data_IF_841527364693
#
_entry.id   IF_841527364693
#
_cell.length_a   1.000
_cell.length_b   1.000
_cell.length_c   1.000
_cell.angle_alpha   90.00
_cell.angle_beta   90.00
_cell.angle_gamma   90.00
#
_symmetry.space_group_name_H-M   'P 1'
#
loop_
_entity.id
_entity.type
_entity.pdbx_description
1 polymer ?
#
# COMPACT_ATOMS: atom_id res chain seq x y z
N UNK A 1 19.92 -17.98 -36.31
CA UNK A 1 20.47 -18.76 -37.40
C UNK A 1 21.13 -19.91 -37.50
N UNK A 2 22.42 -20.12 -36.46
CA UNK A 2 23.11 -20.68 -36.28
C UNK A 2 22.41 -21.96 -35.59
N UNK A 3 21.18 -22.03 -35.23
CA UNK A 3 20.63 -23.24 -34.81
C UNK A 3 20.23 -24.26 -36.05
N UNK A 4 19.42 -23.41 -36.96
CA UNK A 4 18.76 -23.57 -38.02
C UNK A 4 19.69 -24.13 -38.93
N UNK A 5 21.09 -23.89 -39.02
CA UNK A 5 21.52 -24.63 -39.78
C UNK A 5 22.14 -25.84 -39.43
N UNK A 6 22.89 -25.95 -37.62
CA UNK A 6 22.73 -26.93 -37.01
C UNK A 6 21.30 -28.24 -37.20
N UNK A 7 20.70 -27.89 -37.03
CA UNK A 7 19.48 -28.50 -37.31
C UNK A 7 19.09 -28.94 -38.75
N UNK A 8 19.40 -28.24 -39.86
CA UNK A 8 19.70 -28.94 -41.17
C UNK A 8 20.50 -29.76 -41.21
N UNK A 9 21.55 -29.42 -40.78
CA UNK A 9 23.22 -30.70 -40.65
C UNK A 9 22.98 -31.90 -40.16
N UNK A 10 22.06 -31.34 -38.88
CA UNK A 10 21.37 -32.90 -38.12
C UNK A 10 20.58 -33.82 -39.07
N UNK A 11 19.87 -32.89 -39.57
CA UNK A 11 18.92 -33.52 -40.23
C UNK A 11 19.15 -34.18 -41.51
N UNK A 12 20.13 -33.88 -41.97
CA UNK A 12 20.88 -34.10 -43.45
C UNK A 12 21.96 -35.07 -43.60
N UNK A 13 22.59 -35.29 -42.21
CA UNK A 13 24.01 -35.97 -42.13
C UNK A 13 23.72 -36.61 -40.68
N UNK A 14 23.01 -36.56 -39.58
CA UNK A 14 22.68 -37.47 -38.60
C UNK A 14 22.49 -38.77 -38.86
N UNK A 15 23.04 -39.47 -38.25
CA UNK A 15 23.35 -41.26 -37.94
C UNK A 15 21.92 -41.42 -38.55
N UNK A 16 22.25 -42.45 -40.01
CA UNK A 16 21.14 -42.95 -40.42
C UNK A 16 21.67 -44.22 -39.58
N UNK A 17 20.63 -45.26 -39.10
CA UNK A 17 21.59 -46.53 -38.93
C UNK A 17 21.81 -46.97 -40.09
N UNK A 18 22.80 -47.15 -40.40
CA UNK A 18 23.98 -47.78 -41.67
C UNK A 18 25.11 -48.42 -40.96
N UNK A 19 25.19 -49.44 -41.86
CA UNK A 19 26.53 -50.26 -41.30
C UNK A 19 28.02 -49.65 -41.37
N UNK A 20 28.74 -50.05 -40.18
CA UNK A 20 30.38 -49.57 -40.30
C UNK A 20 30.77 -49.31 -41.10
N UNK A 21 30.33 -49.48 -42.71
CA UNK A 21 31.56 -49.39 -44.09
C UNK A 21 30.94 -48.32 -45.09
N UNK A 22 29.79 -47.99 -44.54
CA UNK A 22 29.28 -46.80 -45.38
C UNK A 22 29.69 -45.62 -44.93
N UNK A 23 30.38 -45.25 -44.48
CA UNK A 23 30.69 -43.87 -43.53
C UNK A 23 32.18 -43.58 -44.06
N UNK A 24 32.78 -44.24 -44.82
CA UNK A 24 34.01 -43.68 -45.44
C UNK A 24 33.96 -43.85 -46.94
N UNK A 25 33.15 -44.15 -47.90
CA UNK A 25 33.21 -43.58 -49.24
C UNK A 25 33.82 -42.43 -49.73
N UNK A 26 34.88 -42.69 -50.05
CA UNK A 26 35.58 -41.78 -50.51
C UNK A 26 35.16 -39.91 -51.60
N UNK A 27 33.64 -40.65 -51.81
CA UNK A 27 33.04 -39.64 -52.82
C UNK A 27 31.75 -39.40 -51.89
N UNK A 28 31.76 -39.44 -50.57
CA UNK A 28 30.73 -38.95 -49.62
C UNK A 28 31.35 -37.97 -48.54
N UNK A 29 32.73 -38.39 -48.43
CA UNK A 29 33.45 -37.10 -47.74
C UNK A 29 33.79 -36.25 -48.61
N UNK A 30 34.13 -36.12 -50.18
CA UNK A 30 34.26 -35.36 -50.97
C UNK A 30 33.19 -34.70 -50.94
N UNK A 31 31.92 -35.14 -51.12
CA UNK A 31 30.59 -34.39 -51.30
C UNK A 31 30.27 -33.44 -49.89
N UNK A 32 30.98 -33.80 -48.57
CA UNK A 32 30.20 -33.04 -47.34
C UNK A 32 31.12 -32.20 -47.45
N UNK A 33 32.71 -32.41 -47.84
CA UNK A 33 33.63 -31.21 -47.73
C UNK A 33 33.67 -30.25 -48.56
N UNK A 34 32.55 -30.77 -50.50
CA UNK A 34 32.52 -29.71 -51.36
C UNK A 34 31.14 -28.84 -50.44
N UNK A 35 30.46 -29.51 -49.11
CA UNK A 35 29.08 -28.80 -49.06
C UNK A 35 29.39 -27.73 -48.20
N UNK A 36 30.42 -28.42 -47.67
CA UNK A 36 31.20 -27.22 -46.37
C UNK A 36 31.92 -26.26 -47.18
N UNK A 37 33.03 -26.41 -48.17
CA UNK A 37 33.13 -25.26 -48.61
C UNK A 37 32.27 -24.45 -49.58
N UNK A 38 31.37 -24.75 -49.95
CA UNK A 38 29.99 -23.78 -50.70
C UNK A 38 29.45 -23.26 -49.45
N UNK A 39 28.93 -23.77 -48.37
CA UNK A 39 28.75 -23.25 -47.36
C UNK A 39 29.52 -21.75 -47.02
N UNK A 40 30.62 -22.19 -46.95
CA UNK A 40 32.11 -21.12 -46.39
C UNK A 40 32.31 -20.20 -47.59
N UNK A 41 31.81 -20.54 -48.29
CA UNK A 41 31.75 -19.44 -49.48
C UNK A 41 30.84 -18.33 -49.96
N UNK A 42 29.55 -18.88 -49.48
CA UNK A 42 28.06 -18.49 -49.16
C UNK A 42 27.66 -18.07 -47.80
N UNK A 43 28.26 -18.08 -47.17
CA UNK A 43 28.50 -17.57 -45.73
C UNK A 43 28.98 -16.00 -45.57
N UNK A 44 28.51 -14.76 -45.77
CA UNK A 44 29.03 -13.75 -45.07
C UNK A 44 29.64 -13.98 -44.02
N UNK A 45 31.48 -13.42 -44.38
CA UNK A 45 32.26 -13.59 -42.82
C UNK A 45 31.79 -12.28 -42.30
N UNK A 46 31.19 -12.55 -41.20
CA UNK A 46 31.01 -11.22 -40.48
C UNK A 46 31.89 -11.48 -39.26
N UNK A 47 32.98 -10.39 -39.70
CA UNK A 47 34.23 -10.18 -38.68
C UNK A 47 33.38 -9.62 -37.40
N UNK A 48 33.04 -10.39 -35.93
CA UNK A 48 33.07 -10.38 -34.80
C UNK A 48 33.42 -9.53 -34.29
N UNK A 49 33.48 -8.82 -34.60
CA UNK A 49 34.06 -7.23 -33.24
C UNK A 49 33.77 -7.69 -31.64
N UNK A 50 34.74 -8.27 -31.43
CA UNK A 50 34.40 -8.34 -29.51
C UNK A 50 35.45 -7.50 -29.39
N UNK A 51 35.81 -6.02 -29.38
CA UNK A 51 36.37 -5.36 -28.66
C UNK A 51 35.41 -4.67 -27.21
N UNK A 52 36.09 -4.43 -26.45
CA UNK A 52 35.17 -3.86 -25.07
C UNK A 52 34.42 -2.95 -25.68
N UNK A 53 34.64 -1.96 -26.55
CA UNK A 53 33.53 -1.11 -27.18
C UNK A 53 32.22 -1.52 -28.05
N UNK A 54 32.54 -2.91 -28.89
CA UNK A 54 31.77 -3.78 -29.22
C UNK A 54 30.75 -4.03 -28.46
N UNK A 55 31.36 -4.59 -27.42
CA UNK A 55 30.31 -5.34 -26.16
C UNK A 55 29.21 -4.49 -25.30
N UNK A 56 30.04 -3.51 -25.16
CA UNK A 56 29.16 -2.60 -24.37
C UNK A 56 27.99 -1.35 -25.07
N UNK A 57 28.63 -1.08 -26.50
CA UNK A 57 27.42 -1.10 -27.58
C UNK A 57 26.45 -1.96 -27.67
N UNK A 58 26.96 -3.60 -27.71
CA UNK A 58 25.78 -4.34 -27.73
C UNK A 58 24.63 -4.93 -26.77
N UNK A 59 25.71 -4.54 -25.22
CA UNK A 59 24.88 -4.23 -24.04
C UNK A 59 23.83 -2.89 -24.08
N UNK A 60 24.07 -2.09 -24.75
CA UNK A 60 23.55 -0.82 -24.41
C UNK A 60 22.20 -1.12 -25.73
N UNK A 61 22.23 -1.43 -26.69
CA UNK A 61 20.99 -1.79 -27.89
C UNK A 61 20.16 -2.93 -27.07
N UNK A 62 20.97 -3.57 -26.07
CA UNK A 62 19.73 -4.72 -25.92
C UNK A 62 19.32 -4.30 -24.94
N UNK A 63 19.79 -3.50 -23.73
CA UNK A 63 19.27 -2.53 -22.73
C UNK A 63 18.07 -1.77 -23.56
N UNK A 64 18.75 -0.81 -24.25
CA UNK A 64 17.49 0.10 -24.97
C UNK A 64 16.22 -0.68 -25.24
N UNK A 65 16.71 -1.58 -25.94
CA UNK A 65 15.56 -2.56 -26.79
C UNK A 65 14.20 -3.12 -25.88
N UNK A 66 15.77 -3.69 -24.80
CA UNK A 66 14.23 -3.84 -23.29
C UNK A 66 13.62 -3.10 -23.13
N UNK A 67 14.22 -2.02 -22.92
CA UNK A 67 13.29 -0.53 -22.04
C UNK A 67 11.87 -0.09 -22.91
N UNK A 68 12.75 -0.18 -24.20
CA UNK A 68 11.44 0.37 -25.35
C UNK A 68 10.08 -0.92 -25.27
N UNK A 69 10.78 -2.11 -25.15
CA UNK A 69 9.43 -3.15 -25.05
C UNK A 69 8.83 -3.21 -23.99
N UNK A 70 9.19 -2.87 -22.84
CA UNK A 70 8.71 -2.46 -21.15
C UNK A 70 7.80 -1.41 -21.55
N UNK A 71 8.25 -0.14 -21.96
CA UNK A 71 7.70 0.85 -22.27
C UNK A 71 6.56 0.67 -22.76
N UNK A 72 6.47 -0.11 -23.85
CA UNK A 72 5.29 -0.27 -25.31
C UNK A 72 4.31 -1.25 -24.42
N UNK A 73 4.86 -2.51 -23.82
CA UNK A 73 3.73 -3.33 -22.82
C UNK A 73 3.08 -2.36 -21.91
N UNK A 74 3.77 -1.71 -21.22
CA UNK A 74 2.75 -0.49 -19.90
C UNK A 74 1.84 0.35 -21.25
N UNK A 75 2.34 0.38 -21.98
CA UNK A 75 1.33 1.44 -22.96
C UNK A 75 0.50 0.23 -23.29
N UNK A 76 0.37 -0.50 -23.91
CA UNK A 76 -0.60 -1.29 -24.68
C UNK A 76 -1.17 -2.36 -24.02
N UNK A 77 -0.60 -2.82 -22.78
CA UNK A 77 -1.45 -3.51 -22.11
C UNK A 77 -2.83 -3.38 -21.64
N UNK A 78 -3.86 -4.25 -22.68
CA UNK A 78 -5.13 -4.19 -22.31
C UNK A 78 -5.71 -5.32 -20.77
N UNK A 79 -5.10 -5.88 -20.74
CA UNK A 79 -5.07 -6.89 -19.56
C UNK A 79 -4.86 -6.39 -18.36
N UNK A 80 -3.52 -5.61 -18.07
CA UNK A 80 -3.63 -5.17 -16.53
C UNK A 80 -3.86 -3.47 -16.60
N UNK A 81 -4.36 -2.97 -17.45
CA UNK A 81 -4.82 -1.29 -17.91
C UNK A 81 -3.54 -0.78 -18.11
N UNK A 82 -3.36 -1.19 -19.24
CA UNK A 82 -2.15 -0.18 -19.42
C UNK A 82 -2.18 1.32 -19.64
N UNK A 83 -1.13 2.21 -19.75
CA UNK A 83 -1.26 3.55 -19.27
C UNK A 83 -2.11 4.35 -20.37
N UNK A 84 -2.95 4.29 -21.37
CA UNK A 84 -3.74 4.24 -22.42
C UNK A 84 -5.28 4.15 -21.92
N UNK A 85 -5.03 3.18 -20.51
CA UNK A 85 -6.57 2.95 -19.88
C UNK A 85 -6.61 3.51 -18.89
N UNK A 86 -5.42 3.85 -17.70
CA UNK A 86 -5.35 4.77 -16.75
C UNK A 86 -6.46 5.56 -16.53
N UNK A 87 -7.42 5.53 -15.31
CA UNK A 87 -7.91 6.79 -15.17
C UNK A 87 -7.87 7.37 -13.86
N UNK A 88 -8.37 8.33 -13.90
CA UNK A 88 -7.75 9.19 -12.56
C UNK A 88 -9.53 9.88 -12.00
N UNK A 89 -9.49 9.44 -10.30
CA UNK A 89 -10.66 9.74 -10.36
C UNK A 89 -10.04 11.73 -9.29
N UNK A 90 -10.34 12.37 -10.06
CA UNK A 90 -10.50 14.14 -9.39
C UNK A 90 -11.71 14.47 -8.86
N UNK A 91 -11.45 15.39 -7.75
CA UNK A 91 -11.99 16.28 -7.05
C UNK A 91 -12.11 17.26 -7.26
N UNK A 92 -13.52 18.56 -7.30
CA UNK A 92 -13.40 19.69 -7.90
C UNK A 92 -13.54 20.16 -6.38
N UNK A 93 -13.99 19.93 -4.98
CA UNK A 93 -13.24 20.45 -3.61
C UNK A 93 -12.69 19.17 -3.27
N UNK A 94 -11.03 18.97 -3.10
CA UNK A 94 -10.11 18.14 -2.03
C UNK A 94 -10.56 18.77 -0.68
N UNK A 95 -10.84 20.09 -0.39
CA UNK A 95 -11.02 20.41 1.23
C UNK A 95 -12.17 19.41 1.51
N UNK A 96 -13.14 19.02 0.85
CA UNK A 96 -14.36 18.46 1.12
C UNK A 96 -13.99 17.00 1.38
N UNK A 97 -13.72 16.85 0.39
CA UNK A 97 -13.63 15.48 0.25
C UNK A 97 -12.55 14.97 -1.71
N UNK A 98 -11.77 13.75 -1.42
CA UNK A 98 -10.89 13.10 -2.24
C UNK A 98 -11.42 11.95 -2.58
N UNK A 99 -11.18 11.52 -4.10
CA UNK A 99 -11.20 10.06 -4.06
C UNK A 99 -10.04 9.50 -4.81
N UNK A 100 -9.87 7.96 -4.96
CA UNK A 100 -8.50 7.56 -5.71
C UNK A 100 -9.48 6.82 -6.41
N UNK A 101 -9.42 6.15 -7.79
CA UNK A 101 -9.75 5.30 -8.89
C UNK A 101 -8.96 3.94 -8.30
N UNK A 102 -9.63 3.10 -7.91
CA UNK A 102 -9.53 1.50 -7.59
C UNK A 102 -9.79 0.65 -8.42
N UNK A 103 -10.65 0.91 -9.29
CA UNK A 103 -11.64 0.26 -10.46
C UNK A 103 -10.69 -0.26 -11.27
N UNK A 104 -11.44 -1.28 -12.00
CA UNK A 104 -10.90 -1.88 -13.22
C UNK A 104 -10.21 -0.97 -14.43
N UNK A 105 -8.93 -1.10 -14.76
CA UNK A 105 -8.79 0.29 -15.69
C UNK A 105 -9.08 -0.37 -17.29
N UNK A 106 -9.46 -1.60 -17.41
CA UNK A 106 -9.53 -2.20 -18.41
C UNK A 106 -10.52 -1.74 -19.69
N UNK A 107 -11.69 -1.08 -19.07
CA UNK A 107 -12.58 -0.10 -20.28
C UNK A 107 -12.43 1.19 -19.81
N UNK A 108 -11.78 2.11 -21.46
CA UNK A 108 -11.91 3.23 -21.62
C UNK A 108 -13.35 4.02 -21.31
N UNK A 109 -13.48 5.00 -20.80
CA UNK A 109 -14.31 5.78 -21.34
C UNK A 109 -15.59 6.14 -20.85
N UNK A 110 -16.15 5.31 -19.77
CA UNK A 110 -17.33 6.10 -18.68
C UNK A 110 -17.09 6.87 -17.98
N UNK A 111 -17.06 8.45 -18.15
CA UNK A 111 -17.03 9.11 -16.96
C UNK A 111 -17.98 9.28 -16.27
N UNK A 112 -18.04 8.23 -15.00
CA UNK A 112 -19.04 8.36 -13.91
C UNK A 112 -18.34 9.96 -13.17
N UNK A 113 -19.53 10.74 -12.96
CA UNK A 113 -19.36 11.31 -12.04
C UNK A 113 -20.71 11.28 -10.87
N UNK A 114 -19.72 11.43 -9.54
CA UNK A 114 -20.85 11.64 -8.31
C UNK A 114 -20.93 13.11 -7.47
N UNK A 115 -21.39 13.69 -6.96
CA UNK A 115 -21.23 14.19 -5.74
C UNK A 115 -21.59 13.81 -4.35
N UNK A 116 -20.69 14.41 -3.45
CA UNK A 116 -20.38 14.32 -1.84
C UNK A 116 -20.60 15.69 -1.25
N UNK A 117 -21.47 15.84 -0.67
CA UNK A 117 -22.09 17.03 0.71
C UNK A 117 -21.60 16.06 1.94
N UNK A 118 -20.96 16.40 2.78
CA UNK A 118 -20.30 16.00 4.12
C UNK A 118 -21.08 16.75 5.36
N UNK A 119 -21.75 15.73 5.84
CA UNK A 119 -22.97 16.58 6.91
C UNK A 119 -22.24 16.77 8.27
N UNK A 120 -21.53 15.01 8.68
CA UNK A 120 -20.41 15.05 9.82
C UNK A 120 -19.64 13.92 9.03
N UNK A 121 -18.37 14.06 9.66
CA UNK A 121 -17.00 13.29 10.19
C UNK A 121 -17.43 12.27 10.84
N UNK A 122 -16.68 11.44 10.38
CA UNK A 122 -16.55 10.29 11.75
C UNK A 122 -15.45 10.58 12.68
N UNK A 123 -15.86 10.10 13.94
CA UNK A 123 -14.70 10.59 14.90
C UNK A 123 -14.64 9.06 15.94
N UNK A 124 -13.13 9.12 16.46
CA UNK A 124 -12.85 8.10 17.18
C UNK A 124 -13.54 8.56 18.33
N UNK A 125 -13.44 6.61 19.45
CA UNK A 125 -13.08 7.26 21.07
C UNK A 125 -11.86 8.09 21.29
N UNK A 126 -12.05 8.57 22.68
CA UNK A 126 -11.52 9.50 23.48
C UNK A 126 -11.98 9.39 24.59
N UNK A 127 -11.27 8.71 25.69
CA UNK A 127 -10.78 8.50 27.36
C UNK A 127 -9.82 9.52 27.74
N UNK A 128 -10.34 10.40 28.31
CA UNK A 128 -9.33 10.76 29.29
C UNK A 128 -9.24 11.34 30.69
N UNK A 129 -8.46 10.69 30.99
CA UNK A 129 -8.25 10.60 32.45
C UNK A 129 -8.32 11.72 33.38
N UNK A 130 -8.40 11.14 34.74
CA UNK A 130 -7.94 12.64 35.56
C UNK A 130 -6.74 13.54 35.16
N UNK A 131 -6.96 14.70 35.32
CA UNK A 131 -5.71 15.71 35.39
C UNK A 131 -5.17 15.68 36.90
N UNK A 132 -3.99 14.86 36.65
CA UNK A 132 -3.18 15.14 38.23
C UNK A 132 -1.86 16.06 38.34
N UNK A 133 -1.68 16.10 39.18
CA UNK A 133 -0.22 16.32 39.76
C UNK A 133 1.11 15.97 39.39
N UNK A 134 1.72 16.14 38.56
CA UNK A 134 2.99 15.69 37.82
C UNK A 134 3.72 15.21 38.91
N UNK A 135 3.86 15.55 40.07
CA UNK A 135 4.88 15.50 40.85
C UNK A 135 4.37 14.10 42.59
N UNK A 136 3.16 14.46 42.34
CA UNK A 136 2.47 13.38 43.28
C UNK A 136 2.82 11.35 43.15
N UNK A 137 2.36 10.93 43.68
CA UNK A 137 2.52 9.36 43.79
C UNK A 137 0.77 8.93 43.81
N UNK A 138 0.64 8.97 42.75
CA UNK A 138 -0.92 8.15 42.58
C UNK A 138 -1.20 7.11 43.12
N UNK A 139 0.04 6.15 42.78
CA UNK A 139 0.09 5.04 42.71
C UNK A 139 1.20 4.54 43.43
N UNK A 140 1.10 3.39 44.46
CA UNK A 140 2.05 2.44 45.36
C UNK A 140 3.19 1.91 44.39
N UNK A 141 4.36 1.82 45.19
CA UNK A 141 5.41 0.65 44.25
C UNK A 141 4.25 -0.44 44.39
N UNK A 142 4.76 -1.49 43.28
CA UNK A 142 3.98 -3.04 42.82
C UNK A 142 3.54 -2.50 41.01
N UNK A 143 2.59 -3.80 41.24
CA UNK A 143 2.72 -4.80 40.20
C UNK A 143 0.75 -4.13 39.50
N UNK A 144 0.88 -3.69 38.48
CA UNK A 144 -0.47 -3.06 38.07
C UNK A 144 -0.98 -4.03 37.01
N UNK A 145 -1.93 -4.59 37.16
CA UNK A 145 -2.54 -5.25 35.95
C UNK A 145 -4.20 -4.69 35.31
N UNK A 146 -4.47 -4.62 34.17
CA UNK A 146 -5.80 -4.16 33.86
C UNK A 146 -6.06 -4.20 32.32
N UNK A 147 -7.13 -4.67 32.13
CA UNK A 147 -7.49 -5.10 30.84
C UNK A 147 -8.30 -3.77 29.99
N UNK A 148 -8.01 -3.90 28.49
CA UNK A 148 -8.42 -3.26 27.18
C UNK A 148 -8.91 -4.18 26.73
N UNK A 149 -10.59 -4.19 26.67
CA UNK A 149 -11.55 -4.86 25.76
C UNK A 149 -11.96 -3.46 24.42
N UNK A 150 -11.58 -4.15 23.06
CA UNK A 150 -11.88 -3.67 22.24
C UNK A 150 -12.35 -4.43 21.12
N UNK A 151 -13.85 -4.09 20.94
CA UNK A 151 -14.81 -4.49 20.16
C UNK A 151 -14.96 -6.45 21.10
N UNK A 152 -14.43 -7.38 20.79
CA UNK A 152 -14.91 -8.56 21.68
C UNK A 152 -13.59 -9.21 22.05
N UNK A 153 -12.02 -8.79 21.87
CA UNK A 153 -10.65 -9.08 21.91
C UNK A 153 -10.67 -8.23 23.50
N UNK A 154 -9.87 -8.86 24.48
CA UNK A 154 -9.90 -8.25 25.77
C UNK A 154 -7.91 -8.59 25.74
N UNK A 155 -7.72 -7.63 26.23
CA UNK A 155 -6.02 -7.28 26.00
C UNK A 155 -5.95 -7.27 27.47
N UNK A 156 -4.59 -7.95 28.55
CA UNK A 156 -4.62 -7.76 29.50
C UNK A 156 -3.09 -7.12 29.16
N UNK A 157 -2.74 -5.97 30.09
CA UNK A 157 -1.27 -5.48 30.12
C UNK A 157 -1.48 -5.15 31.68
N UNK A 158 0.32 -5.04 31.59
CA UNK A 158 0.73 -5.38 32.74
C UNK A 158 2.22 -4.45 32.97
N UNK A 159 2.14 -3.71 34.27
CA UNK A 159 3.35 -2.93 34.46
C UNK A 159 4.01 -2.65 35.55
N UNK A 160 4.91 -2.31 35.79
CA UNK A 160 5.24 -1.68 37.47
C UNK A 160 5.68 -0.40 38.08
N UNK A 161 5.37 -0.27 38.74
CA UNK A 161 5.18 0.77 39.59
C UNK A 161 6.60 1.07 40.33
N UNK A 162 7.60 1.55 40.54
CA UNK A 162 8.70 2.05 42.02
C UNK A 162 8.09 3.32 42.66
N UNK A 163 8.70 3.24 43.76
CA UNK A 163 8.82 4.15 44.71
C UNK A 163 9.24 5.66 44.15
N UNK A 164 9.95 5.63 43.63
CA UNK A 164 10.60 6.79 43.25
C UNK A 164 10.00 7.66 41.95
N UNK A 165 9.07 6.43 41.30
CA UNK A 165 8.27 7.33 40.26
C UNK A 165 7.05 8.19 40.10
N UNK A 166 7.00 9.52 39.85
CA UNK A 166 5.22 10.38 40.28
C UNK A 166 4.39 9.88 39.08
N UNK A 167 3.31 10.88 39.34
CA UNK A 167 2.46 10.88 38.40
C UNK A 167 2.96 10.55 36.99
N UNK A 168 3.39 11.25 36.05
CA UNK A 168 4.01 11.89 35.14
C UNK A 168 5.03 11.01 34.76
N UNK A 169 5.35 10.21 35.05
CA UNK A 169 6.59 8.83 34.61
C UNK A 169 5.75 7.67 34.92
N UNK A 170 4.81 7.62 35.53
CA UNK A 170 3.53 6.30 35.45
C UNK A 170 2.85 6.87 33.78
N UNK A 171 2.34 7.69 33.77
CA UNK A 171 1.48 8.22 32.84
C UNK A 171 2.32 8.18 31.50
N UNK A 172 3.48 8.38 31.12
CA UNK A 172 4.53 7.81 30.26
C UNK A 172 4.98 6.57 29.84
N UNK A 173 5.03 6.07 31.46
CA UNK A 173 5.05 4.55 30.84
C UNK A 173 3.91 3.87 30.68
N UNK A 174 3.01 4.30 30.91
CA UNK A 174 1.42 3.35 30.57
C UNK A 174 1.48 3.89 28.75
N UNK A 175 1.56 5.00 28.51
CA UNK A 175 1.61 5.81 26.68
C UNK A 175 2.38 4.80 26.27
N UNK A 176 3.45 4.79 26.38
CA UNK A 176 4.13 3.47 25.76
C UNK A 176 4.13 2.54 25.94
N UNK A 177 3.44 1.63 26.41
CA UNK A 177 3.28 0.94 27.00
C UNK A 177 2.20 0.32 25.70
N UNK A 178 0.84 1.40 25.87
CA UNK A 178 -0.09 0.88 25.04
C UNK A 178 -0.08 1.41 23.73
N UNK A 179 0.92 2.22 23.74
CA UNK A 179 1.49 2.24 22.12
C UNK A 179 2.28 1.25 21.53
N UNK A 180 3.17 0.82 22.49
CA UNK A 180 4.00 -0.51 21.59
C UNK A 180 2.97 -1.51 21.69
N UNK A 181 2.27 -1.98 22.46
CA UNK A 181 1.23 -2.90 22.15
C UNK A 181 0.31 -3.43 21.11
N UNK A 182 0.08 -2.19 20.17
CA UNK A 182 -0.47 -2.06 19.03
C UNK A 182 -1.78 -2.42 18.84
N UNK A 183 -2.67 -2.77 20.07
CA UNK A 183 -4.08 -3.18 20.41
C UNK A 183 -4.75 -2.48 19.47
N UNK A 184 -4.46 -1.34 19.05
CA UNK A 184 -5.70 -0.45 17.91
C UNK A 184 -5.88 0.92 18.97
N UNK A 185 -4.93 0.87 19.84
CA UNK A 185 -5.05 2.56 20.74
C UNK A 185 -4.25 3.52 20.78
N UNK A 186 -3.91 4.35 20.29
CA UNK A 186 -2.73 5.38 20.84
C UNK A 186 -3.07 5.73 22.35
N UNK A 187 -2.30 6.30 22.87
CA UNK A 187 -2.22 7.06 24.15
C UNK A 187 -1.83 8.08 24.22
N UNK A 188 -1.18 9.30 24.82
CA UNK A 188 -1.04 10.85 25.23
C UNK A 188 -0.83 11.24 26.47
N UNK A 189 0.09 11.54 26.80
CA UNK A 189 -0.15 12.70 28.08
C UNK A 189 -0.32 14.50 27.43
N UNK A 190 -1.69 14.88 28.13
CA UNK A 190 -1.83 15.96 27.52
C UNK A 190 -1.54 16.74 29.17
N UNK A 191 -0.96 18.20 29.02
CA UNK A 191 -0.82 18.75 29.99
C UNK A 191 -1.69 19.81 29.96
N UNK A 192 -2.33 20.60 31.42
CA UNK A 192 -2.93 21.65 31.22
C UNK A 192 -2.14 22.78 31.47
N UNK A 193 -0.74 23.00 31.49
CA UNK A 193 0.18 23.89 31.78
C UNK A 193 -0.16 24.76 33.75
N UNK A 194 -0.55 23.66 34.13
CA UNK A 194 -0.89 24.35 35.37
C UNK A 194 0.15 23.25 36.55
N UNK A 195 0.58 22.13 35.87
CA UNK A 195 2.02 21.24 36.44
C UNK A 195 0.98 19.92 36.67
N UNK A 196 -0.10 19.90 35.86
CA UNK A 196 -1.09 18.51 35.76
C UNK A 196 -0.99 18.25 34.78
N UNK A 197 -1.52 16.87 34.60
CA UNK A 197 -1.06 15.99 33.56
C UNK A 197 -2.67 15.19 33.43
N UNK A 198 -2.82 14.41 32.09
CA UNK A 198 -3.67 13.54 31.92
C UNK A 198 -3.14 11.95 30.95
N UNK A 199 -3.61 10.54 31.59
CA UNK A 199 -3.22 10.16 30.23
C UNK A 199 -4.43 10.17 29.30
N UNK A 200 -4.17 10.45 28.11
CA UNK A 200 -5.64 10.35 27.09
C UNK A 200 -5.34 9.12 26.40
N UNK A 201 -6.38 8.02 26.04
CA UNK A 201 -6.12 7.08 24.93
C UNK A 201 -7.61 7.42 23.92
N UNK A 202 -6.82 7.34 22.86
CA UNK A 202 -8.10 7.39 21.62
C UNK A 202 -7.84 6.24 20.61
N UNK A 203 -8.83 5.63 20.28
CA UNK A 203 -9.19 4.59 19.53
C UNK A 203 -8.71 5.12 18.12
N UNK A 204 -7.58 3.89 17.24
CA UNK A 204 -7.62 4.12 16.10
C UNK A 204 -8.52 4.43 15.11
N UNK A 205 -9.91 3.39 15.65
CA UNK A 205 -10.67 3.34 14.69
C UNK A 205 -11.75 4.50 14.52
N UNK A 206 -12.53 4.99 13.71
CA UNK A 206 -13.57 5.34 14.11
C UNK A 206 -14.88 5.20 13.96
N UNK A 207 -16.05 5.92 14.54
CA UNK A 207 -17.59 5.35 13.88
C UNK A 207 -17.78 4.26 15.01
N UNK A 208 -19.49 4.28 15.12
CA UNK A 208 -20.15 3.24 15.78
C UNK A 208 -20.68 2.08 15.27
N UNK A 209 -20.14 1.28 15.76
CA UNK A 209 -20.28 -0.50 15.76
C UNK A 209 -21.69 -0.76 15.73
N UNK A 210 -22.09 -2.63 16.60
CA UNK A 210 -22.43 -3.04 17.49
C UNK A 210 -22.53 -2.22 18.35
N UNK A 211 -21.89 -1.65 19.16
CA UNK A 211 -21.88 -0.94 20.53
C UNK A 211 -21.11 0.18 20.85
N UNK A 212 -22.02 1.39 21.71
CA UNK A 212 -21.81 2.55 22.06
C UNK A 212 -20.62 3.05 22.17
N UNK A 213 -19.25 2.21 22.43
CA UNK A 213 -18.08 2.75 22.19
C UNK A 213 -17.30 1.54 21.64
N UNK A 214 -15.98 1.93 21.38
CA UNK A 214 -14.95 1.08 20.36
C UNK A 214 -14.15 0.14 21.70
N UNK A 215 -13.83 0.91 22.74
CA UNK A 215 -12.98 0.17 23.62
C UNK A 215 -13.74 0.40 25.21
N UNK A 216 -13.67 -0.42 25.96
CA UNK A 216 -13.60 -0.02 27.80
C UNK A 216 -12.30 -0.25 28.05
N UNK A 217 -11.83 -0.06 29.65
CA UNK A 217 -10.91 -0.11 30.49
C UNK A 217 -11.32 -0.41 31.37
N UNK A 218 -10.79 -1.15 32.21
CA UNK A 218 -11.40 -1.78 33.38
C UNK A 218 -9.85 -2.68 34.35
N UNK A 219 -9.98 -2.23 35.77
CA UNK A 219 -8.68 -3.01 36.66
C UNK A 219 -8.95 -4.54 36.34
N UNK A 220 -7.91 -4.65 36.79
CA UNK A 220 -7.60 -6.61 37.09
C UNK A 220 -8.26 -6.71 38.43
N UNK A 221 -8.39 -7.94 39.07
CA UNK A 221 -8.80 -8.35 40.25
C UNK A 221 -7.36 -9.14 40.54
N UNK A 222 -5.84 -8.95 39.85
CA UNK A 222 -4.92 -9.41 40.00
C UNK A 222 -3.89 -8.16 40.64
N UNK A 223 -4.50 -7.07 40.71
CA UNK A 223 -3.42 -5.97 41.37
C UNK A 223 -3.87 -5.83 42.86
N UNK A 224 -2.42 -5.39 43.14
CA UNK A 224 -2.34 -5.43 44.62
C UNK A 224 -3.18 -4.47 45.42
N UNK A 225 -3.21 -3.27 44.85
CA UNK A 225 -4.49 -2.57 45.95
C UNK A 225 -5.06 -1.96 45.01
N UNK A 226 -5.50 -0.34 45.38
CA UNK A 226 -6.03 0.48 43.98
C UNK A 226 -6.01 0.38 42.90
N UNK A 227 -7.13 -0.30 41.71
CA UNK A 227 -6.30 -0.46 40.74
C UNK A 227 -6.02 1.33 39.92
N UNK A 228 -5.62 0.69 38.60
CA UNK A 228 -4.57 2.01 37.70
C UNK A 228 -5.94 3.05 36.81
N UNK A 229 -7.18 2.08 36.97
CA UNK A 229 -7.74 2.40 35.41
C UNK A 229 -8.63 4.06 36.62
N UNK A 230 -8.89 3.03 37.88
CA UNK A 230 -9.97 4.12 38.88
C UNK A 230 -9.01 5.23 38.99
N UNK A 231 -7.39 4.91 39.49
CA UNK A 231 -7.11 6.04 40.41
C UNK A 231 -6.06 6.72 39.21
N UNK A 232 -6.15 7.09 37.54
CA UNK A 232 -5.87 7.96 36.75
C UNK A 232 -7.24 8.11 35.95
N UNK A 233 -8.22 7.55 36.33
CA UNK A 233 -9.34 7.98 35.97
C UNK A 233 -10.04 7.44 34.10
N UNK A 234 -9.22 6.40 33.84
CA UNK A 234 -8.64 5.78 32.26
C UNK A 234 -10.62 5.54 31.90
N UNK A 235 -11.41 5.38 32.32
CA UNK A 235 -12.62 4.50 32.07
C UNK A 235 -13.56 5.91 31.81
N UNK A 236 -13.21 7.07 31.66
CA UNK A 236 -14.04 8.34 31.57
C UNK A 236 -13.70 8.82 29.98
N UNK A 237 -15.03 8.91 29.44
CA UNK A 237 -15.16 8.67 27.91
C UNK A 237 -15.75 10.09 27.79
N UNK A 238 -14.79 10.75 26.86
CA UNK A 238 -14.49 12.78 27.20
C UNK A 238 -15.29 12.84 25.14
N UNK A 239 -15.04 11.84 24.59
CA UNK A 239 -16.02 12.19 22.77
C UNK A 239 -15.81 10.64 22.99
N UNK A 240 -17.90 10.47 22.57
CA UNK A 240 -17.87 9.08 21.97
C UNK A 240 -17.86 9.08 20.34
N UNK A 241 -17.40 7.80 19.84
CA UNK A 241 -17.08 7.77 18.66
C UNK A 241 -18.86 7.65 17.94
N UNK A 242 -18.43 8.63 16.80
CA UNK A 242 -19.63 8.51 15.45
C UNK A 242 -19.22 8.39 13.86
N UNK A 243 -20.19 7.84 13.70
CA UNK A 243 -20.02 7.44 11.97
C UNK A 243 -20.37 9.02 11.64
N UNK A 244 -19.35 8.66 10.16
CA UNK A 244 -19.11 10.10 9.21
C UNK A 244 -21.56 10.17 8.41
N UNK A 245 -21.70 11.15 8.18
CA UNK A 245 -22.95 11.27 7.71
C UNK A 245 -22.68 11.98 6.54
N UNK A 246 -22.80 11.31 5.35
CA UNK A 246 -23.26 12.21 3.75
C UNK A 246 -23.78 12.10 2.88
N UNK A 247 -24.13 13.03 1.78
CA UNK A 247 -25.19 12.82 0.40
C UNK A 247 -24.27 12.36 -0.22
N UNK A 248 -24.92 10.95 -1.07
CA UNK A 248 -24.05 10.92 -2.33
C UNK A 248 -25.38 11.14 -3.43
N UNK A 249 -24.90 11.63 -4.20
CA UNK A 249 -26.24 12.36 -5.13
C UNK A 249 -27.02 12.66 -4.56
N UNK A 250 -27.16 13.14 -3.52
CA UNK A 250 -28.56 13.99 -2.47
C UNK A 250 -29.09 12.98 -1.49
N UNK A 251 -28.52 11.68 -1.63
CA UNK A 251 -29.20 10.68 -0.91
C UNK A 251 -28.25 10.61 0.52
N UNK A 252 -28.67 10.42 1.71
CA UNK A 252 -28.32 10.55 3.14
C UNK A 252 -27.43 8.84 2.97
N UNK A 253 -26.17 8.54 3.41
CA UNK A 253 -25.17 7.44 3.71
C UNK A 253 -25.00 7.69 5.20
N UNK A 254 -23.96 6.88 5.93
CA UNK A 254 -23.54 6.08 6.95
C UNK A 254 -22.20 6.10 7.07
N UNK A 255 -21.33 6.01 7.47
CA UNK A 255 -19.65 5.14 7.10
C UNK A 255 -19.51 5.67 8.71
N UNK A 256 -18.76 4.55 8.94
CA UNK A 256 -17.89 4.13 10.57
C UNK A 256 -16.73 4.75 9.95
N UNK A 257 -15.81 5.04 8.99
CA UNK A 257 -14.70 5.25 8.68
C UNK A 257 -14.88 6.87 7.83
N UNK A 258 -14.01 7.66 8.09
CA UNK A 258 -13.79 9.01 6.60
C UNK A 258 -13.58 8.52 5.34
N UNK A 259 -12.92 6.81 5.20
CA UNK A 259 -12.39 6.60 4.41
C UNK A 259 -13.30 5.31 3.80
N UNK A 260 -14.02 4.92 2.65
CA UNK A 260 -14.88 3.87 2.23
C UNK A 260 -14.74 3.93 0.56
N UNK A 261 -15.27 3.09 0.18
CA UNK A 261 -15.94 2.69 -1.07
C UNK A 261 -16.89 2.85 -1.45
N UNK A 262 -17.17 3.40 -2.99
CA UNK A 262 -18.10 4.16 -3.24
C UNK A 262 -17.91 3.11 -5.02
N UNK A 263 -19.39 2.30 -5.32
CA UNK A 263 -19.56 1.28 -6.45
C UNK A 263 -17.82 0.22 -6.83
N UNK A 264 -17.66 0.25 -5.68
CA UNK A 264 -16.00 -0.81 -5.56
C UNK A 264 -14.95 -0.05 -6.37
N UNK A 265 -15.10 1.33 -7.53
CA UNK A 265 -14.01 1.36 -7.84
C UNK A 265 -13.64 2.90 -7.36
N UNK A 266 -14.10 3.36 -6.48
CA UNK A 266 -13.24 4.36 -5.86
C UNK A 266 -13.55 4.57 -4.63
N UNK A 267 -11.79 4.92 -3.99
CA UNK A 267 -11.71 4.97 -2.55
C UNK A 267 -11.86 6.10 -2.20
N UNK A 268 -13.05 6.77 -1.53
CA UNK A 268 -13.48 7.92 -1.02
C UNK A 268 -13.24 8.29 0.46
N UNK A 269 -12.36 9.74 0.38
CA UNK A 269 -11.60 10.20 1.49
C UNK A 269 -12.36 11.27 2.11
N UNK A 270 -13.15 11.70 3.32
CA UNK A 270 -14.11 13.15 3.55
C UNK A 270 -12.71 13.60 3.96
N UNK A 271 -12.59 14.90 4.07
CA UNK A 271 -12.30 16.08 5.19
C UNK A 271 -12.32 16.87 5.63
N UNK A 272 -13.42 17.29 5.39
CA UNK A 272 -13.96 17.96 6.09
C UNK A 272 -15.53 18.50 5.98
N UNK A 273 -16.40 18.69 6.98
CA UNK A 273 -17.82 19.27 6.88
C UNK A 273 -17.97 20.13 6.23
N UNK A 274 -19.43 20.07 5.07
CA UNK A 274 -19.75 21.12 3.79
C UNK A 274 -20.19 22.22 4.82
N UNK A 275 -20.17 23.39 4.10
CA UNK A 275 -20.86 24.59 4.76
C UNK A 275 -21.46 24.87 3.77
N UNK A 276 -22.84 26.02 4.01
CA UNK A 276 -23.71 26.03 2.85
C UNK A 276 -24.29 25.84 1.33
N UNK A 277 -24.50 24.12 1.29
CA UNK A 277 -24.34 23.98 -0.05
C UNK A 277 -23.28 23.85 -0.48
N UNK A 278 -22.43 23.31 -0.09
CA UNK A 278 -21.03 23.36 -0.45
C UNK A 278 -20.91 21.40 -0.76
N UNK A 279 -20.01 21.45 -2.17
CA UNK A 279 -19.96 19.85 -2.17
C UNK A 279 -18.82 19.88 -2.91
N UNK A 280 -18.93 18.35 -3.08
CA UNK A 280 -17.23 17.42 -4.00
C UNK A 280 -17.85 16.71 -5.18
N UNK A 281 -17.50 17.11 -6.44
CA UNK A 281 -17.88 16.59 -7.84
C UNK A 281 -16.91 15.64 -7.92
N UNK A 282 -17.07 14.45 -7.55
CA UNK A 282 -15.64 13.82 -7.96
C UNK A 282 -15.81 12.89 -9.37
N UNK A 283 -15.06 13.31 -10.53
CA UNK A 283 -15.11 12.95 -11.81
C UNK A 283 -14.16 12.05 -12.22
N UNK A 284 -14.10 10.94 -12.91
CA UNK A 284 -13.02 10.18 -13.64
C UNK A 284 -12.54 11.19 -15.23
N UNK A 285 -11.81 10.47 -14.93
CA UNK A 285 -10.92 11.20 -16.61
C UNK A 285 -9.71 10.15 -16.74
N UNK A 286 -9.30 10.42 -17.74
CA UNK A 286 -7.90 10.11 -18.46
C UNK A 286 -6.82 10.46 -17.74
N UNK A 287 -6.19 9.63 -17.13
CA UNK A 287 -4.73 10.16 -16.77
C UNK A 287 -3.66 10.25 -17.82
N UNK A 288 -3.84 11.84 -18.62
CA UNK A 288 -2.82 12.06 -19.52
C UNK A 288 -1.85 12.56 -19.29
N UNK A 289 -1.66 12.78 -17.92
CA UNK A 289 -0.09 13.38 -17.54
C UNK A 289 0.97 11.84 -17.08
N UNK A 290 0.42 10.94 -16.71
CA UNK A 290 0.71 10.15 -17.19
C UNK A 290 1.43 9.13 -18.35
N UNK A 291 0.24 9.30 -19.16
CA UNK A 291 0.18 9.21 -20.96
C UNK A 291 1.61 9.83 -21.48
N UNK A 292 1.35 11.53 -20.83
CA UNK A 292 2.22 12.09 -21.82
C UNK A 292 4.11 11.85 -21.45
N UNK A 293 3.93 11.56 -19.74
CA UNK A 293 5.37 11.53 -19.30
C UNK A 293 6.06 10.03 -20.14
N UNK A 294 5.25 8.85 -19.99
CA UNK A 294 5.79 7.77 -20.58
C UNK A 294 5.91 8.11 -22.42
N UNK A 295 5.10 8.70 -22.59
CA UNK A 295 5.44 9.10 -24.46
C UNK A 295 6.32 9.55 -24.19
N UNK A 296 6.91 11.05 -23.30
CA UNK A 296 7.94 11.66 -23.75
C UNK A 296 9.42 10.55 -22.90
N UNK A 297 9.04 9.70 -22.45
CA UNK A 297 10.23 8.69 -22.02
C UNK A 297 10.72 7.67 -23.32
N UNK A 298 9.22 7.48 -23.99
CA UNK A 298 9.63 6.48 -25.36
C UNK A 298 10.03 7.41 -26.03
N UNK A 299 10.26 8.66 -26.42
CA UNK A 299 10.06 9.72 -27.23
C UNK A 299 12.05 9.76 -27.15
N UNK A 300 12.49 10.08 -25.99
CA UNK A 300 13.60 10.45 -25.12
C UNK A 300 14.82 8.86 -25.03
N UNK A 301 13.91 8.28 -25.47
CA UNK A 301 14.90 6.62 -25.54
C UNK A 301 15.26 6.62 -26.71
N UNK A 302 14.53 7.24 -28.49
CA UNK A 302 14.58 6.85 -29.26
C UNK A 302 15.68 7.98 -30.20
N UNK A 303 15.61 9.14 -29.12
CA UNK A 303 17.06 10.23 -29.57
C UNK A 303 18.13 9.80 -28.99
#
# INVERSE_FOLDING_TARGET
>A
MISQVYSNYIAEYGMRPYSKHSTHKKSELKSVYNSIVKLNKSSPFYKLDVSDNAQTRAIDIKENARSLAEITEDLTDVQTGGMTFKSLADSDNEAVASAEYIGDNTTAGTTHSFNISVDQLAEPQINTGAFLNNHSNVLSSGTYVFDVNISSITYELQFSVKDTENTLDIQNKLSRLINKSQIGLSAAVIDNGQGQSALQLTSNMTGVGSKPVIFTVTDDNTSAASGVVDALGLNNTTQYPANAVFRLNGESRTSSSNTFTVDKDYEVTLHSVSHDNESATISLHQDMNSLADSLRELVGRFI
#
